data_IF_959056004868
#
_entry.id   IF_959056004868
#
_cell.length_a   1.000
_cell.length_b   1.000
_cell.length_c   1.000
_cell.angle_alpha   90.00
_cell.angle_beta   90.00
_cell.angle_gamma   90.00
#
_symmetry.space_group_name_H-M   'P 1'
#
loop_
_entity.id
_entity.type
_entity.pdbx_description
1 polymer ?
#
# COMPACT_ATOMS: atom_id res chain seq x y z
N UNK A 1 -31.97 -30.22 3.73
CA UNK A 1 -33.24 -30.09 4.09
C UNK A 1 -33.98 -30.02 5.39
N UNK A 2 -34.34 -28.97 6.13
CA UNK A 2 -35.07 -29.23 7.60
C UNK A 2 -36.07 -30.17 7.98
N UNK A 3 -36.05 -30.79 8.79
CA UNK A 3 -37.07 -32.33 9.73
C UNK A 3 -38.26 -31.45 9.17
N UNK A 4 -38.87 -30.34 9.46
CA UNK A 4 -40.04 -29.52 8.89
C UNK A 4 -40.09 -29.74 7.42
N UNK A 5 -39.48 -29.53 6.46
CA UNK A 5 -39.86 -29.67 5.05
C UNK A 5 -40.22 -31.17 4.81
N UNK A 6 -39.24 -32.20 5.58
CA UNK A 6 -40.01 -33.48 5.02
C UNK A 6 -40.90 -33.64 5.89
N UNK A 7 -41.43 -32.93 7.31
CA UNK A 7 -42.83 -33.73 7.54
C UNK A 7 -43.67 -32.79 6.64
N UNK A 8 -43.57 -31.78 6.15
CA UNK A 8 -44.82 -31.10 5.37
C UNK A 8 -44.53 -31.58 3.95
N UNK A 9 -43.45 -31.97 3.38
CA UNK A 9 -43.28 -32.96 2.73
C UNK A 9 -44.04 -34.16 2.11
N UNK A 10 -44.03 -35.00 3.47
CA UNK A 10 -45.09 -36.19 3.48
C UNK A 10 -46.77 -35.71 3.82
N UNK A 11 -46.57 -35.35 4.64
CA UNK A 11 -48.17 -34.21 4.94
C UNK A 11 -49.11 -33.71 3.57
N UNK A 12 -48.19 -33.07 2.74
CA UNK A 12 -48.36 -32.89 1.29
C UNK A 12 -49.16 -34.14 0.19
N UNK A 13 -47.99 -35.45 0.45
CA UNK A 13 -48.18 -36.05 -0.13
C UNK A 13 -49.63 -37.08 -0.13
N UNK A 14 -49.76 -37.15 1.41
CA UNK A 14 -50.81 -37.81 2.06
C UNK A 14 -52.15 -37.17 1.78
N UNK A 15 -52.08 -35.69 1.78
CA UNK A 15 -53.31 -34.72 1.25
C UNK A 15 -53.61 -35.11 -0.07
N UNK A 16 -52.99 -35.16 -1.10
CA UNK A 16 -53.21 -35.37 -2.25
C UNK A 16 -53.67 -36.90 -2.65
N UNK A 17 -53.52 -37.90 -1.66
CA UNK A 17 -54.13 -39.48 -1.64
C UNK A 17 -55.16 -39.21 -0.94
N UNK A 18 -55.37 -38.47 0.06
CA UNK A 18 -56.78 -38.33 0.34
C UNK A 18 -57.95 -37.71 -0.56
N UNK A 19 -57.09 -36.48 -1.33
CA UNK A 19 -58.44 -35.72 -2.19
C UNK A 19 -58.54 -36.59 -3.19
N UNK A 20 -57.92 -37.37 -3.84
CA UNK A 20 -57.98 -38.71 -4.60
C UNK A 20 -58.83 -39.65 -4.28
N UNK A 21 -59.63 -39.80 -3.18
CA UNK A 21 -60.62 -40.71 -2.52
C UNK A 21 -59.57 -41.33 -1.59
N UNK A 22 -58.52 -41.62 -1.63
CA UNK A 22 -58.08 -43.12 -1.12
C UNK A 22 -58.05 -43.27 0.03
N UNK A 23 -58.35 -43.75 1.20
CA UNK A 23 -58.09 -43.44 2.48
C UNK A 23 -57.47 -44.69 3.27
N UNK A 24 -56.60 -45.50 2.60
CA UNK A 24 -55.38 -46.83 2.77
C UNK A 24 -54.22 -46.60 1.61
N UNK A 25 -53.17 -45.93 2.31
CA UNK A 25 -51.62 -46.02 1.82
C UNK A 25 -51.06 -47.26 2.00
N UNK A 26 -50.60 -47.83 0.53
CA UNK A 26 -50.05 -49.27 0.45
C UNK A 26 -48.74 -48.79 0.95
N UNK A 27 -48.26 -50.20 1.27
CA UNK A 27 -46.56 -49.93 2.50
C UNK A 27 -45.73 -49.79 1.11
N UNK A 28 -45.47 -50.24 0.20
CA UNK A 28 -44.69 -50.39 -1.23
C UNK A 28 -44.92 -48.56 -1.68
N UNK A 29 -45.64 -47.74 -1.11
CA UNK A 29 -46.47 -46.90 -2.20
C UNK A 29 -45.54 -45.47 -1.46
N UNK A 30 -45.91 -45.84 -0.09
CA UNK A 30 -45.14 -45.19 1.23
C UNK A 30 -43.68 -45.06 0.90
N UNK A 31 -42.86 -46.92 0.87
CA UNK A 31 -41.73 -47.05 0.91
C UNK A 31 -40.80 -46.03 -0.12
N UNK A 32 -41.09 -46.03 -1.51
CA UNK A 32 -40.96 -45.40 -2.54
C UNK A 32 -40.85 -44.29 -2.46
N UNK A 33 -41.96 -43.18 -1.62
CA UNK A 33 -41.98 -42.19 -1.53
C UNK A 33 -40.61 -41.69 -0.34
N UNK A 34 -40.72 -42.31 0.67
CA UNK A 34 -39.76 -42.13 2.05
C UNK A 34 -38.43 -42.66 0.96
N UNK A 35 -38.02 -43.27 0.20
CA UNK A 35 -36.86 -43.54 -0.70
C UNK A 35 -36.40 -42.16 -1.09
N UNK A 36 -37.72 -41.27 -1.77
CA UNK A 36 -37.24 -40.21 -2.75
C UNK A 36 -37.00 -39.09 -1.57
N UNK A 37 -37.95 -38.88 -0.44
CA UNK A 37 -37.43 -37.49 0.83
C UNK A 37 -36.17 -38.46 1.12
N UNK A 38 -35.85 -39.38 1.77
CA UNK A 38 -33.93 -39.91 1.85
C UNK A 38 -33.19 -39.42 0.74
N UNK A 39 -32.88 -39.44 -0.45
CA UNK A 39 -32.40 -39.31 -1.32
C UNK A 39 -32.08 -37.86 -1.73
N UNK A 40 -33.31 -37.22 -1.37
CA UNK A 40 -33.47 -35.69 -1.47
C UNK A 40 -32.30 -34.62 -0.43
N UNK A 41 -33.06 -35.48 0.67
CA UNK A 41 -32.33 -35.01 1.89
C UNK A 41 -30.96 -35.32 1.70
N UNK A 42 -30.18 -36.41 1.58
CA UNK A 42 -29.24 -36.40 1.20
C UNK A 42 -28.32 -35.73 -0.11
N UNK A 43 -28.98 -35.41 -0.80
CA UNK A 43 -28.59 -34.54 -2.22
C UNK A 43 -28.39 -33.35 -1.55
N UNK A 44 -29.07 -32.50 -0.49
CA UNK A 44 -29.19 -31.07 0.16
C UNK A 44 -28.57 -31.22 1.23
N UNK A 45 -28.13 -32.52 2.43
CA UNK A 45 -26.45 -32.44 2.74
C UNK A 45 -25.03 -31.88 2.31
N UNK A 46 -25.16 -32.84 1.34
CA UNK A 46 -23.92 -33.00 0.35
C UNK A 46 -23.76 -31.31 -0.38
N UNK A 47 -24.74 -30.67 -0.48
CA UNK A 47 -25.22 -29.36 -1.05
C UNK A 47 -24.62 -28.75 -0.51
N UNK A 48 -25.04 -28.91 0.81
CA UNK A 48 -24.74 -27.85 2.06
C UNK A 48 -23.15 -27.73 2.74
N UNK A 49 -23.07 -28.93 2.26
CA UNK A 49 -21.24 -29.39 2.82
C UNK A 49 -20.38 -28.69 1.49
N UNK A 50 -21.05 -29.41 0.55
CA UNK A 50 -19.78 -28.17 -0.54
C UNK A 50 -20.26 -27.07 -0.88
N UNK A 51 -21.86 -26.44 -0.10
CA UNK A 51 -21.44 -24.66 -0.65
C UNK A 51 -20.47 -24.32 1.26
N UNK A 52 -20.31 -24.78 1.96
CA UNK A 52 -19.35 -24.47 3.33
C UNK A 52 -18.28 -24.36 2.83
N UNK A 53 -18.09 -25.57 1.72
CA UNK A 53 -16.45 -26.17 1.93
C UNK A 53 -16.07 -24.79 0.51
N UNK A 54 -16.91 -24.30 -0.81
CA UNK A 54 -16.52 -23.35 -0.85
C UNK A 54 -16.60 -22.20 -0.71
N UNK A 55 -17.19 -21.91 0.52
CA UNK A 55 -17.59 -20.86 0.84
C UNK A 55 -16.06 -20.08 1.92
N UNK A 56 -15.99 -21.73 2.77
CA UNK A 56 -14.47 -21.10 3.41
C UNK A 56 -13.12 -21.17 2.18
N UNK A 57 -13.04 -21.93 1.65
CA UNK A 57 -11.93 -21.36 0.58
C UNK A 57 -11.63 -20.29 -0.08
N UNK A 58 -13.47 -19.95 -0.54
CA UNK A 58 -13.48 -18.34 -1.33
C UNK A 58 -12.71 -17.80 0.06
N UNK A 59 -13.24 -17.66 1.61
CA UNK A 59 -12.86 -16.80 2.98
C UNK A 59 -11.19 -17.03 2.53
N UNK A 60 -11.00 -18.05 2.65
CA UNK A 60 -9.41 -18.31 2.88
C UNK A 60 -8.51 -17.50 1.90
N UNK A 61 -8.66 -18.04 0.48
CA UNK A 61 -8.24 -17.40 -1.11
C UNK A 61 -8.22 -15.70 -0.86
N UNK A 62 -9.33 -15.40 -0.10
CA UNK A 62 -9.73 -13.32 -0.02
C UNK A 62 -8.61 -13.10 0.87
N UNK A 63 -8.45 -13.74 2.15
CA UNK A 63 -7.60 -13.53 3.19
C UNK A 63 -6.29 -13.52 2.69
N UNK A 64 -5.68 -14.79 2.19
CA UNK A 64 -4.12 -14.91 1.77
C UNK A 64 -4.08 -13.44 0.39
N UNK A 65 -4.84 -13.44 -0.24
CA UNK A 65 -5.03 -12.31 -1.36
C UNK A 65 -4.61 -11.22 -0.70
N UNK A 66 -5.57 -10.59 0.38
CA UNK A 66 -5.45 -9.25 1.24
C UNK A 66 -4.05 -9.59 1.78
N UNK A 67 -3.31 -10.62 2.69
CA UNK A 67 -1.97 -10.32 3.10
C UNK A 67 -0.48 -10.72 2.11
N UNK A 68 -1.00 -10.86 1.05
CA UNK A 68 -0.26 -11.05 -0.15
C UNK A 68 -0.17 -10.00 -0.47
N UNK A 69 -1.17 -9.18 -0.88
CA UNK A 69 -0.83 -7.66 -1.68
C UNK A 69 -0.73 -6.80 -0.22
N UNK A 70 -0.78 -6.92 1.17
CA UNK A 70 -0.44 -6.28 2.09
C UNK A 70 1.41 -6.21 2.26
N UNK A 71 1.88 -7.53 1.60
CA UNK A 71 2.96 -7.98 2.35
C UNK A 71 3.73 -6.58 1.40
N UNK A 72 3.22 -7.18 -0.62
CA UNK A 72 3.54 -6.31 -1.51
C UNK A 72 3.82 -5.30 -1.34
N UNK A 73 3.20 -4.43 -1.18
CA UNK A 73 2.69 -2.72 -0.37
C UNK A 73 4.02 -2.70 0.37
N UNK A 74 3.76 -3.18 1.85
CA UNK A 74 5.04 -3.13 2.72
C UNK A 74 6.46 -3.13 2.04
N UNK A 75 6.55 -4.02 0.81
CA UNK A 75 7.94 -4.47 0.39
C UNK A 75 8.40 -2.87 -0.63
N UNK A 76 7.48 -2.56 -0.96
CA UNK A 76 7.72 -1.31 -1.87
C UNK A 76 7.68 -0.03 -1.15
N UNK A 77 6.60 0.10 0.34
CA UNK A 77 7.58 0.95 1.08
C UNK A 77 8.46 1.05 2.01
N UNK A 78 8.89 -0.09 2.34
CA UNK A 78 9.94 -0.24 2.89
C UNK A 78 11.57 -0.01 1.50
N UNK A 79 11.09 0.06 0.35
CA UNK A 79 12.24 0.01 -0.40
C UNK A 79 12.15 2.02 -0.98
N UNK A 80 11.03 2.40 -1.05
CA UNK A 80 11.18 3.74 -1.51
C UNK A 80 11.52 4.39 -0.12
N UNK A 81 11.77 4.00 1.09
CA UNK A 81 12.05 4.66 2.42
C UNK A 81 13.96 4.69 2.54
N UNK A 82 13.96 3.60 1.71
CA UNK A 82 15.91 3.34 1.42
C UNK A 82 16.05 4.07 0.53
N UNK A 83 15.07 4.56 -0.66
CA UNK A 83 15.36 5.11 -1.38
C UNK A 83 15.77 6.61 -1.38
N UNK A 84 14.37 7.16 -0.93
CA UNK A 84 14.74 8.43 -0.37
C UNK A 84 15.87 8.35 0.66
N UNK A 85 16.17 7.85 1.78
CA UNK A 85 17.33 8.13 2.13
C UNK A 85 18.52 8.04 1.60
N UNK A 86 19.24 7.15 0.72
CA UNK A 86 19.96 7.05 0.02
C UNK A 86 20.08 8.02 -0.90
N UNK A 87 19.08 8.24 -1.47
CA UNK A 87 19.07 9.72 -2.71
C UNK A 87 19.36 11.04 -2.07
N UNK A 88 18.90 11.15 -0.81
CA UNK A 88 19.07 12.66 -0.19
C UNK A 88 20.63 12.40 0.21
N UNK A 89 20.68 11.48 0.71
CA UNK A 89 22.52 11.01 1.59
C UNK A 89 23.46 11.10 1.00
N UNK A 90 23.18 10.17 -0.29
CA UNK A 90 24.17 10.26 -1.36
C UNK A 90 24.20 11.97 -2.28
N UNK A 91 23.30 12.76 -2.11
CA UNK A 91 23.33 14.24 -2.85
C UNK A 91 24.20 14.78 -1.65
N UNK A 92 24.07 14.71 -0.88
CA UNK A 92 24.73 15.41 1.02
C UNK A 92 25.85 15.12 1.01
N UNK A 93 26.68 13.95 0.72
CA UNK A 93 27.68 13.57 0.80
C UNK A 93 28.76 13.94 -0.43
N UNK A 94 27.86 14.18 -2.00
CA UNK A 94 28.26 14.59 -2.83
C UNK A 94 28.68 16.01 -2.96
N UNK A 95 27.68 17.16 -2.46
CA UNK A 95 27.87 18.27 -2.12
C UNK A 95 28.89 18.76 -1.06
N UNK A 96 29.04 17.45 0.40
CA UNK A 96 30.05 17.83 1.27
C UNK A 96 31.54 17.48 0.52
N UNK A 97 31.37 16.42 -0.39
CA UNK A 97 32.82 16.10 -0.62
C UNK A 97 33.13 17.35 -1.90
N UNK A 98 32.40 17.86 -2.61
CA UNK A 98 32.55 18.66 -3.24
C UNK A 98 33.00 20.50 -2.62
N UNK A 99 32.11 20.82 -1.34
CA UNK A 99 32.63 21.55 -0.89
C UNK A 99 33.99 21.38 0.12
N UNK A 100 34.16 19.84 0.46
CA UNK A 100 35.96 19.93 0.94
C UNK A 100 36.87 19.95 -0.42
N UNK A 101 36.55 19.80 -1.44
CA UNK A 101 37.56 20.23 -2.43
C UNK A 101 37.63 21.29 -3.20
N UNK A 102 36.93 22.62 -2.56
CA UNK A 102 36.81 23.60 -2.83
C UNK A 102 37.04 24.98 -1.35
N UNK A 103 37.22 24.22 -0.36
CA UNK A 103 37.10 24.92 0.62
C UNK A 103 38.22 26.43 0.73
N UNK A 104 39.48 26.02 0.33
CA UNK A 104 40.48 27.01 0.23
C UNK A 104 40.50 27.69 -1.33
N UNK A 105 39.12 28.06 -1.68
CA UNK A 105 39.59 28.28 -3.52
C UNK A 105 38.57 29.64 -3.28
N UNK A 106 38.84 30.41 -3.64
CA UNK A 106 38.05 31.83 -3.77
C UNK A 106 36.47 31.20 -4.42
N UNK A 107 35.35 30.85 -3.94
CA UNK A 107 34.04 31.02 -4.42
C UNK A 107 33.29 31.69 -4.70
N UNK A 108 32.49 32.07 -5.58
CA UNK A 108 31.33 33.64 -5.72
C UNK A 108 30.50 33.18 -4.42
N UNK A 109 30.34 33.88 -3.65
CA UNK A 109 29.19 34.06 -2.44
C UNK A 109 27.98 33.23 -3.05
N UNK A 110 27.17 33.64 -4.54
CA UNK A 110 25.99 32.96 -4.65
C UNK A 110 26.00 31.14 -4.49
N UNK A 111 27.74 30.82 -4.91
CA UNK A 111 27.56 29.37 -5.26
C UNK A 111 27.91 28.62 -3.77
N UNK A 112 28.34 29.51 -2.45
CA UNK A 112 28.74 29.09 -1.68
C UNK A 112 27.49 28.85 -0.94
N UNK A 113 26.76 29.41 -1.38
CA UNK A 113 25.11 29.88 -0.46
C UNK A 113 24.33 29.13 -0.96
N UNK A 114 24.33 28.46 -2.34
CA UNK A 114 23.44 27.69 -3.06
C UNK A 114 23.74 26.20 -2.62
N UNK A 115 25.32 26.17 -2.37
CA UNK A 115 25.71 24.36 -1.86
C UNK A 115 25.52 24.25 -0.43
N UNK A 116 25.37 25.63 0.50
CA UNK A 116 25.27 25.66 1.64
C UNK A 116 23.57 24.81 1.94
N UNK A 117 22.98 25.46 1.13
CA UNK A 117 21.25 25.57 1.29
C UNK A 117 20.68 24.21 0.50
N UNK A 118 21.55 23.60 0.18
CA UNK A 118 21.17 22.17 -0.79
C UNK A 118 21.36 21.21 -0.07
N UNK A 119 22.69 21.52 0.86
CA UNK A 119 22.98 20.73 1.94
C UNK A 119 21.96 20.52 3.26
N UNK A 120 21.68 21.62 3.33
CA UNK A 120 20.47 21.52 4.41
C UNK A 120 19.10 21.00 3.97
N UNK A 121 18.84 21.32 2.64
CA UNK A 121 18.06 20.59 2.45
C UNK A 121 18.13 18.85 1.69
N UNK A 122 18.78 18.15 1.50
CA UNK A 122 19.35 17.29 1.64
C UNK A 122 19.46 16.28 2.91
N UNK A 123 20.35 17.05 4.30
CA UNK A 123 20.27 16.73 5.40
C UNK A 123 19.18 16.35 6.12
N UNK A 124 17.67 17.83 5.50
CA UNK A 124 16.62 17.60 6.57
C UNK A 124 15.76 16.32 5.08
N UNK A 125 15.69 16.07 4.41
CA UNK A 125 15.63 14.85 3.41
C UNK A 125 15.74 13.51 4.45
N UNK A 126 16.89 13.58 4.54
CA UNK A 126 17.78 12.08 4.87
C UNK A 126 16.72 11.96 6.41
N UNK A 127 16.73 13.00 7.18
CA UNK A 127 16.35 13.32 8.75
C UNK A 127 14.66 12.79 8.80
N UNK A 128 14.02 13.58 7.88
CA UNK A 128 12.39 13.08 7.62
C UNK A 128 12.52 11.28 6.96
N UNK A 129 13.25 11.13 6.10
CA UNK A 129 13.01 9.36 5.66
C UNK A 129 13.65 8.61 7.26
N UNK A 130 14.14 8.79 7.72
CA UNK A 130 14.88 8.37 9.22
C UNK A 130 13.10 8.32 9.80
N UNK A 131 13.15 9.24 10.42
CA UNK A 131 11.95 9.77 11.01
C UNK A 131 10.33 8.96 10.34
N UNK A 132 10.57 9.05 9.16
CA UNK A 132 9.20 8.23 8.52
C UNK A 132 9.21 6.60 8.89
N UNK A 133 10.56 6.11 8.88
CA UNK A 133 10.73 4.79 9.35
C UNK A 133 10.74 4.35 10.26
N UNK A 134 10.74 5.39 11.34
CA UNK A 134 10.27 5.18 12.76
C UNK A 134 8.62 5.05 12.92
N UNK A 135 8.26 5.60 12.18
CA UNK A 135 6.65 6.10 12.11
C UNK A 135 6.28 5.03 11.32
N UNK A 136 6.45 4.81 10.23
CA UNK A 136 6.29 3.06 10.18
C UNK A 136 6.00 2.21 10.85
N UNK A 137 7.23 1.42 11.74
CA UNK A 137 7.10 0.91 12.77
C UNK A 137 6.19 1.06 13.72
N UNK A 138 6.05 2.29 14.21
CA UNK A 138 4.73 2.61 15.43
C UNK A 138 3.63 1.85 14.41
N UNK A 139 2.81 2.23 13.21
CA UNK A 139 2.30 2.30 12.84
C UNK A 139 1.94 0.21 12.92
N UNK A 140 3.24 -0.40 12.19
CA UNK A 140 3.05 -1.46 12.36
C UNK A 140 2.74 -2.39 13.75
N UNK A 141 3.46 -1.97 15.16
CA UNK A 141 2.84 -2.21 16.18
C UNK A 141 1.49 -1.85 16.57
N UNK A 142 1.00 -0.44 16.28
CA UNK A 142 -0.55 -0.51 16.49
C UNK A 142 -1.46 -1.25 15.57
N UNK A 143 -1.07 -2.03 14.11
CA UNK A 143 -2.01 -2.97 13.71
C UNK A 143 -2.15 -3.56 14.25
N UNK A 144 -1.37 -4.55 14.94
CA UNK A 144 -1.01 -6.27 15.40
C UNK A 144 -2.00 -5.61 16.55
N UNK A 145 -1.32 -5.03 17.63
CA UNK A 145 -2.35 -4.65 18.84
C UNK A 145 -4.25 -4.68 18.23
N UNK A 146 -4.67 -4.91 17.25
CA UNK A 146 -6.20 -4.25 16.89
C UNK A 146 -7.20 -3.54 18.05
N UNK A 147 -6.39 -2.71 18.72
CA UNK A 147 -7.32 -2.16 19.73
C UNK A 147 -6.86 -0.09 19.48
N UNK A 148 -6.25 -0.25 18.55
CA UNK A 148 -5.79 1.07 18.03
C UNK A 148 -5.63 1.32 17.22
N UNK A 149 -6.57 0.57 16.21
CA UNK A 149 -6.85 1.23 14.48
C UNK A 149 -6.71 2.94 13.71
N UNK A 150 -7.00 3.72 14.85
CA UNK A 150 -7.09 4.81 14.42
C UNK A 150 -5.67 5.83 14.69
N UNK A 151 -4.86 4.87 15.71
CA UNK A 151 -3.59 5.67 15.65
C UNK A 151 -2.60 4.53 14.72
N UNK A 152 -2.87 3.42 14.46
CA UNK A 152 -1.98 2.88 13.51
C UNK A 152 -2.44 3.63 12.06
N UNK A 153 -3.45 4.24 11.66
CA UNK A 153 -4.03 4.83 10.37
C UNK A 153 -3.19 6.25 10.66
N UNK A 154 -3.20 7.08 11.89
CA UNK A 154 -2.56 8.05 11.86
C UNK A 154 -1.15 8.12 11.72
N UNK A 155 -0.28 7.08 12.36
CA UNK A 155 0.68 7.02 11.70
C UNK A 155 1.56 6.83 10.93
N UNK A 156 0.30 5.85 9.77
CA UNK A 156 0.60 5.16 8.43
C UNK A 156 0.71 6.74 7.61
N UNK A 157 0.01 7.62 7.71
CA UNK A 157 -0.48 8.92 6.97
C UNK A 157 0.69 10.00 7.33
N UNK A 158 0.97 9.98 8.36
CA UNK A 158 2.11 10.73 9.03
C UNK A 158 3.48 10.24 8.04
N UNK A 159 4.01 8.71 8.16
CA UNK A 159 4.53 8.36 6.98
C UNK A 159 5.01 9.09 5.66
N UNK A 160 3.69 8.55 5.45
CA UNK A 160 3.58 9.19 3.94
C UNK A 160 3.79 10.47 3.32
N UNK A 161 3.02 11.30 4.50
CA UNK A 161 3.77 12.64 4.36
C UNK A 161 4.89 13.26 4.55
N UNK A 162 5.31 12.31 5.39
CA UNK A 162 7.33 13.05 5.95
C UNK A 162 7.85 12.06 4.35
N UNK A 163 7.77 11.26 3.89
CA UNK A 163 8.14 10.70 2.70
C UNK A 163 8.18 11.64 1.27
N UNK A 164 6.26 11.72 1.14
CA UNK A 164 6.34 13.28 -0.15
C UNK A 164 7.32 14.30 0.44
N UNK A 165 7.10 15.01 1.63
CA UNK A 165 8.17 15.79 1.67
C UNK A 165 9.47 15.67 1.87
N UNK A 166 9.94 14.73 2.43
CA UNK A 166 11.66 14.17 1.40
C UNK A 166 11.75 14.30 0.34
N UNK A 167 11.20 13.69 -0.43
CA UNK A 167 10.85 13.63 -1.75
C UNK A 167 10.96 15.32 -2.65
N UNK A 168 10.21 16.41 -2.44
CA UNK A 168 9.96 17.96 -2.21
C UNK A 168 11.34 18.65 -1.62
N UNK A 169 11.58 17.89 -0.86
CA UNK A 169 12.96 18.50 -0.14
C UNK A 169 14.39 18.17 -1.58
N UNK A 170 14.15 17.33 -1.53
CA UNK A 170 15.31 16.36 -2.75
C UNK A 170 15.02 17.71 -3.93
N UNK A 171 13.58 17.79 -4.59
CA UNK A 171 13.68 18.80 -5.10
C UNK A 171 14.34 20.60 -5.46
N UNK A 172 14.29 20.83 -3.92
CA UNK A 172 14.49 21.89 -3.48
C UNK A 172 15.89 22.17 -3.47
N UNK A 173 16.62 20.95 -3.55
CA UNK A 173 18.22 20.46 -3.25
C UNK A 173 18.53 21.26 -4.28
N UNK A 174 18.14 20.17 -4.81
CA UNK A 174 18.62 20.04 -6.76
C UNK A 174 18.80 21.86 -7.28
N UNK A 175 17.13 22.51 -7.01
CA UNK A 175 16.92 23.74 -7.26
C UNK A 175 17.86 24.32 -7.13
N UNK A 176 18.46 24.48 -5.68
CA UNK A 176 18.99 25.19 -5.11
C UNK A 176 20.80 25.13 -6.07
N UNK A 177 21.21 24.28 -6.22
CA UNK A 177 22.57 23.87 -6.85
C UNK A 177 22.39 24.46 -8.46
N UNK A 178 21.36 24.39 -9.20
CA UNK A 178 20.71 24.77 -10.39
C UNK A 178 20.56 26.14 -9.98
N UNK A 179 20.27 26.99 -9.55
CA UNK A 179 20.04 28.32 -9.45
C UNK A 179 21.70 28.88 -9.58
N UNK A 180 22.02 28.37 -8.18
CA UNK A 180 23.47 29.00 -7.72
C UNK A 180 24.55 28.33 -9.27
N UNK A 181 24.49 27.56 -10.00
CA UNK A 181 25.49 27.39 -10.91
C UNK A 181 24.63 28.16 -12.25
N UNK A 182 23.28 28.51 -12.33
CA UNK A 182 22.84 28.93 -13.56
C UNK A 182 23.44 30.79 -13.47
N UNK A 183 23.24 30.84 -12.16
CA UNK A 183 23.64 32.59 -12.23
C UNK A 183 25.04 32.79 -12.40
N UNK A 184 25.41 32.01 -11.73
CA UNK A 184 27.26 31.84 -12.65
C UNK A 184 27.88 32.08 -13.74
N UNK A 185 27.01 31.05 -14.50
CA UNK A 185 27.13 30.73 -16.28
C UNK A 185 26.79 32.52 -16.46
N UNK A 186 26.01 32.99 -16.37
CA UNK A 186 25.08 34.26 -16.93
C UNK A 186 26.20 35.33 -16.51
N UNK A 187 26.88 35.27 -15.45
CA UNK A 187 27.70 36.54 -14.97
C UNK A 187 29.15 35.70 -15.59
N UNK A 188 29.88 35.27 -15.74
CA UNK A 188 30.69 34.51 -16.66
C UNK A 188 30.70 34.75 -18.34
N UNK A 189 29.30 34.77 -18.58
CA UNK A 189 29.11 35.40 -20.20
C UNK A 189 29.23 36.90 -20.49
N UNK A 190 28.48 37.62 -19.32
CA UNK A 190 28.70 38.77 -19.52
C UNK A 190 30.14 39.45 -19.34
N UNK A 191 31.05 39.01 -18.21
CA UNK A 191 31.93 39.79 -18.16
C UNK A 191 33.10 39.52 -19.18
N UNK A 192 32.80 38.16 -20.34
CA UNK A 192 33.71 37.79 -21.80
C UNK A 192 33.06 39.26 -22.66
N UNK A 193 32.09 39.42 -22.71
CA UNK A 193 31.64 40.37 -23.69
C UNK A 193 31.93 41.39 -23.25
N UNK A 194 32.36 41.86 -22.55
CA UNK A 194 32.84 43.49 -21.80
C UNK A 194 34.31 43.04 -21.99
N UNK A 195 34.69 42.64 -21.92
CA UNK A 195 36.30 42.44 -22.41
C UNK A 195 36.81 42.39 -23.70
N UNK A 196 35.75 41.62 -24.31
CA UNK A 196 35.93 41.74 -25.78
C UNK A 196 35.75 42.95 -27.01
N UNK A 197 34.84 43.69 -25.75
CA UNK A 197 34.01 45.34 -26.20
C UNK A 197 35.94 46.39 -25.92
N UNK A 198 36.47 45.34 -24.85
CA UNK A 198 37.32 46.89 -24.73
C UNK A 198 38.87 46.26 -25.54
N UNK A 199 38.62 45.51 -25.90
CA UNK A 199 39.80 45.51 -26.67
C UNK A 199 40.05 45.67 -28.33
N UNK A 200 38.71 46.04 -28.94
CA UNK A 200 38.42 46.45 -30.05
C UNK A 200 37.97 47.71 -30.59
N UNK A 201 38.32 49.02 -29.35
CA UNK A 201 38.35 50.20 -29.58
C UNK A 201 39.93 50.81 -28.92
#
# INVERSE_FOLDING_TARGET
MEAKEVVNSIRLALTKLEEAGQQTVSVPALREDLEKVESNATLSIELQKLQHESNLAHYKATSDLALEMFRSVMGFAQSALKTIILVNGGAAVAVLAFIGNIWAKPLEVNIAEALVKSEAWFASGVLLGAVATGFSYLAQYFYERKTFNKSAIAFHIATVVLVIGAYVLFGLGVYSIYAGLSGQLKKGSEKSIVWVSNQTG
#
